data_IF_731866785953
#
_entry.id   IF_731866785953
#
_cell.length_a   1.000
_cell.length_b   1.000
_cell.length_c   1.000
_cell.angle_alpha   90.00
_cell.angle_beta   90.00
_cell.angle_gamma   90.00
#
_symmetry.space_group_name_H-M   'P 1'
#
loop_
_entity.id
_entity.type
_entity.pdbx_description
1 polymer ?
#
# COMPACT_ATOMS: atom_id res chain seq x y z
N UNK A 1 -23.27 0.10 -0.02
CA UNK A 1 -22.21 -0.15 -1.52
C UNK A 1 -20.80 0.18 -1.24
N UNK A 2 -19.96 -0.86 -1.70
CA UNK A 2 -18.57 -0.99 -0.96
C UNK A 2 -17.12 -0.82 -2.07
N UNK A 3 -16.55 -0.10 -1.78
CA UNK A 3 -15.45 0.35 -2.81
C UNK A 3 -14.20 0.27 -1.93
N UNK A 4 -13.39 -0.83 -2.70
CA UNK A 4 -11.69 -0.72 -2.54
C UNK A 4 -11.35 0.20 -3.42
N UNK A 5 -10.22 1.29 -2.99
CA UNK A 5 -9.47 1.76 -3.91
C UNK A 5 -7.89 1.29 -4.01
N UNK A 6 -7.37 0.59 -5.24
CA UNK A 6 -6.19 0.30 -5.17
C UNK A 6 -5.54 0.81 -6.37
N UNK A 7 -4.53 1.15 -6.15
CA UNK A 7 -3.24 1.21 -7.46
C UNK A 7 -2.25 2.21 -6.95
N UNK A 8 -0.92 3.12 -7.50
CA UNK A 8 0.22 3.22 -6.87
C UNK A 8 0.31 4.12 -5.69
N UNK A 9 0.86 4.41 -5.22
CA UNK A 9 1.57 5.12 -3.82
C UNK A 9 1.26 7.03 -4.46
N UNK A 10 0.52 7.39 -3.86
CA UNK A 10 0.66 8.93 -4.52
C UNK A 10 -0.55 8.96 -5.79
N UNK A 11 -1.17 7.81 -6.40
CA UNK A 11 -2.42 8.00 -7.01
C UNK A 11 -3.99 8.26 -6.63
N UNK A 12 -3.66 9.26 -5.22
CA UNK A 12 -4.73 9.67 -4.91
C UNK A 12 -5.97 8.69 -4.36
N UNK A 13 -5.86 7.81 -3.87
CA UNK A 13 -6.56 6.91 -2.92
C UNK A 13 -6.69 7.40 -1.59
N UNK A 14 -6.29 7.88 -1.05
CA UNK A 14 -6.55 8.42 0.37
C UNK A 14 -6.76 10.05 -0.32
N UNK A 15 -7.10 10.83 -1.14
CA UNK A 15 -7.44 11.78 -1.18
C UNK A 15 -9.28 11.33 -1.22
N UNK A 16 -9.18 10.37 -2.53
CA UNK A 16 -10.72 9.97 -3.13
C UNK A 16 -11.47 9.05 -1.58
N UNK A 17 -10.81 8.02 -0.50
CA UNK A 17 -11.29 7.76 0.51
C UNK A 17 -11.47 8.91 1.48
N UNK A 18 -10.63 9.83 1.78
CA UNK A 18 -11.39 10.63 2.71
C UNK A 18 -12.47 11.95 1.76
N UNK A 19 -12.44 12.34 1.11
CA UNK A 19 -13.93 12.61 0.11
C UNK A 19 -15.36 11.87 0.36
N UNK A 20 -15.02 9.96 0.03
CA UNK A 20 -15.94 9.56 0.47
C UNK A 20 -16.63 9.20 1.62
N UNK A 21 -15.73 9.69 2.64
CA UNK A 21 -15.53 9.69 3.88
C UNK A 21 -16.76 10.90 4.37
N UNK A 22 -16.33 11.73 3.62
CA UNK A 22 -17.52 13.21 4.02
C UNK A 22 -18.42 13.11 3.33
N UNK A 23 -18.97 12.50 2.46
CA UNK A 23 -20.16 12.12 2.04
C UNK A 23 -20.70 10.99 2.71
N UNK A 24 -20.61 10.62 4.49
CA UNK A 24 -21.18 9.38 4.89
C UNK A 24 -20.61 7.81 4.35
N UNK A 25 -19.67 7.57 3.80
CA UNK A 25 -19.10 6.34 3.91
C UNK A 25 -18.20 6.37 5.00
N UNK A 26 -18.31 5.18 5.65
CA UNK A 26 -17.32 4.43 6.47
C UNK A 26 -15.84 4.38 5.53
N UNK A 27 -14.94 4.54 6.33
CA UNK A 27 -13.41 4.23 5.59
C UNK A 27 -12.77 4.11 6.34
N UNK A 28 -12.01 2.50 5.89
CA UNK A 28 -11.46 1.98 6.54
C UNK A 28 -9.85 2.65 5.63
N UNK A 29 -8.69 3.16 6.29
CA UNK A 29 -7.18 3.18 6.13
C UNK A 29 -6.83 2.26 6.46
N UNK A 30 -6.31 1.93 5.70
CA UNK A 30 -5.02 0.74 5.59
C UNK A 30 -3.53 0.84 5.70
N UNK A 31 -3.18 2.16 5.88
CA UNK A 31 -2.32 2.49 6.48
C UNK A 31 -2.17 2.45 7.80
N UNK A 32 -2.99 3.10 8.02
CA UNK A 32 -3.54 4.04 9.36
C UNK A 32 -3.86 2.67 10.29
N UNK A 33 -4.46 1.47 9.74
CA UNK A 33 -4.49 0.62 10.73
C UNK A 33 -3.20 -0.77 11.21
N UNK A 34 -2.49 -0.32 9.74
CA UNK A 34 -1.32 -1.22 10.09
C UNK A 34 -0.06 -0.49 11.15
N UNK A 35 -0.25 1.00 10.99
CA UNK A 35 0.33 1.67 11.99
C UNK A 35 0.35 1.03 13.49
N UNK A 36 -1.61 1.13 13.21
CA UNK A 36 -1.84 0.81 14.93
C UNK A 36 -1.52 -0.34 15.75
N UNK A 37 -1.92 -1.58 14.32
CA UNK A 37 -1.55 -3.11 14.89
C UNK A 37 0.32 -2.81 15.68
N UNK A 38 1.22 -2.26 14.44
CA UNK A 38 2.75 -1.78 15.02
C UNK A 38 3.35 -0.77 15.89
N UNK A 39 1.87 -0.51 16.50
CA UNK A 39 2.63 0.47 17.49
C UNK A 39 3.60 0.67 18.35
N UNK A 40 3.48 -0.71 19.34
CA UNK A 40 4.84 -1.16 20.12
C UNK A 40 5.73 -0.99 18.98
N UNK A 41 6.23 -1.65 18.08
CA UNK A 41 7.76 -0.97 16.99
C UNK A 41 7.69 0.15 16.30
N UNK A 42 7.07 0.77 16.56
CA UNK A 42 7.03 2.42 15.94
C UNK A 42 8.07 3.03 17.22
N UNK A 43 8.89 2.69 17.96
CA UNK A 43 8.87 3.46 18.98
C UNK A 43 10.68 3.37 18.52
N UNK A 44 11.26 5.09 19.16
CA UNK A 44 12.52 4.99 18.55
C UNK A 44 13.34 4.62 20.26
N UNK A 45 14.41 4.46 19.95
CA UNK A 45 15.08 4.58 21.51
C UNK A 45 14.92 5.55 22.33
N UNK A 46 14.90 6.81 21.65
CA UNK A 46 13.90 7.86 22.82
C UNK A 46 13.55 7.86 22.94
N UNK A 47 12.31 7.05 22.76
CA UNK A 47 10.99 6.55 23.19
C UNK A 47 10.06 6.94 22.36
N UNK A 48 10.57 8.17 21.29
CA UNK A 48 9.51 9.02 20.31
C UNK A 48 8.88 8.02 19.41
N UNK A 49 7.64 8.36 18.88
CA UNK A 49 7.39 7.62 18.25
C UNK A 49 8.00 8.17 16.31
N UNK A 50 8.26 6.68 15.75
CA UNK A 50 8.91 6.93 14.43
C UNK A 50 7.38 6.96 13.33
N UNK A 51 7.65 7.00 11.91
CA UNK A 51 6.39 6.81 11.32
C UNK A 51 6.59 5.56 10.23
N UNK A 52 5.44 4.83 10.13
CA UNK A 52 5.58 3.39 9.51
C UNK A 52 6.60 3.44 8.31
N UNK A 53 6.70 4.28 7.63
CA UNK A 53 7.87 4.43 6.44
C UNK A 53 9.48 4.35 7.01
N UNK A 54 9.69 5.19 8.37
CA UNK A 54 10.46 5.23 8.27
C UNK A 54 10.95 4.11 9.58
N UNK A 55 10.50 3.48 10.20
CA UNK A 55 10.32 1.80 10.41
C UNK A 55 10.83 0.68 9.48
N UNK A 56 9.83 0.86 8.50
CA UNK A 56 10.40 -0.09 7.23
C UNK A 56 11.73 0.09 6.68
N UNK A 57 11.98 1.70 6.59
CA UNK A 57 13.44 1.50 5.95
C UNK A 57 13.59 1.42 4.21
N UNK A 58 14.99 1.50 3.75
CA UNK A 58 15.29 1.39 2.15
C UNK A 58 15.51 -0.28 2.02
N UNK A 59 15.80 -0.60 0.82
CA UNK A 59 16.31 -1.98 0.85
C UNK A 59 17.81 -1.81 0.75
N UNK A 60 18.31 -1.76 1.24
CA UNK A 60 19.89 -1.73 0.92
C UNK A 60 20.52 -1.63 2.77
N UNK A 61 19.48 -1.22 3.65
CA UNK A 61 19.68 -1.21 4.65
C UNK A 61 19.15 -2.55 5.83
N UNK A 62 19.68 -3.31 6.24
CA UNK A 62 19.79 -4.47 7.35
C UNK A 62 18.36 -4.37 7.82
N UNK A 63 17.96 -5.18 7.30
CA UNK A 63 16.75 -6.10 8.15
C UNK A 63 15.70 -5.70 7.05
N UNK A 64 16.08 -4.79 6.65
CA UNK A 64 14.41 -4.59 5.59
C UNK A 64 13.82 -5.74 5.38
N UNK A 65 14.44 -6.77 4.54
CA UNK A 65 13.23 -7.85 4.43
C UNK A 65 12.47 -8.70 5.14
N UNK A 66 13.09 -8.59 6.67
CA UNK A 66 12.30 -8.90 7.38
C UNK A 66 11.07 -7.86 8.34
N UNK A 67 11.65 -6.96 7.97
CA UNK A 67 10.39 -5.56 7.81
C UNK A 67 9.10 -5.07 7.28
N UNK A 68 10.12 -5.91 5.89
CA UNK A 68 9.57 -5.82 4.14
C UNK A 68 7.87 -6.92 4.87
N UNK A 69 8.50 -7.99 5.03
CA UNK A 69 7.56 -9.41 5.11
C UNK A 69 6.69 -9.06 6.60
N UNK A 70 7.08 -8.19 7.64
CA UNK A 70 6.31 -8.01 8.56
C UNK A 70 5.50 -6.94 8.30
N UNK A 71 5.38 -6.11 7.66
CA UNK A 71 4.58 -4.72 7.11
C UNK A 71 3.19 -5.72 6.17
N UNK A 72 4.07 -6.90 5.35
CA UNK A 72 3.04 -7.52 4.39
C UNK A 72 2.46 -8.01 5.42
N UNK A 73 3.20 -9.33 6.12
CA UNK A 73 1.62 -9.78 7.44
C UNK A 73 0.63 -9.28 7.51
N UNK A 74 1.03 -8.13 7.98
CA UNK A 74 -0.17 -6.73 8.48
C UNK A 74 -0.92 -6.30 8.00
N UNK A 75 -0.78 -5.87 6.66
CA UNK A 75 -1.09 -6.31 5.64
C UNK A 75 -2.44 -6.99 5.50
N UNK A 76 -2.25 -7.93 5.30
CA UNK A 76 -2.72 -9.13 4.76
C UNK A 76 -3.52 -8.83 6.39
N UNK A 77 -3.39 -9.02 7.29
CA UNK A 77 -4.44 -9.03 8.74
C UNK A 77 -5.15 -7.87 8.69
N UNK A 78 -4.66 -6.62 8.31
CA UNK A 78 -5.74 -5.74 8.20
C UNK A 78 -6.61 -6.19 7.43
N UNK A 79 -6.26 -6.45 5.47
CA UNK A 79 -7.50 -6.59 5.42
C UNK A 79 -8.43 -7.92 5.55
N UNK A 80 -7.95 -8.86 5.79
CA UNK A 80 -8.91 -10.32 6.67
C UNK A 80 -9.85 -9.67 7.56
N UNK A 81 -9.28 -8.57 8.26
CA UNK A 81 -10.64 -8.00 9.34
C UNK A 81 -11.56 -7.63 9.10
N UNK A 82 -10.99 -6.38 7.95
CA UNK A 82 -11.94 -5.49 6.69
C UNK A 82 -13.12 -6.14 6.38
N UNK A 83 -12.63 -7.60 5.75
CA UNK A 83 -13.32 -8.64 4.75
C UNK A 83 -14.04 -9.31 5.48
N UNK A 84 -13.69 -9.36 7.07
CA UNK A 84 -14.56 -10.29 7.65
C UNK A 84 -16.01 -9.47 8.50
N UNK A 85 -15.44 -8.36 8.91
CA UNK A 85 -16.45 -7.35 8.85
C UNK A 85 -17.21 -6.89 7.83
N UNK A 86 -16.90 -7.10 6.81
CA UNK A 86 -18.21 -7.10 5.60
C UNK A 86 -18.52 -7.91 5.48
N UNK A 87 -18.18 -9.16 5.59
CA UNK A 87 -19.03 -10.62 5.38
C UNK A 87 -20.05 -10.35 6.67
N UNK A 88 -19.70 -9.98 8.18
CA UNK A 88 -20.72 -9.97 9.02
C UNK A 88 -22.03 -8.94 8.63
N UNK A 89 -21.86 -7.95 7.96
CA UNK A 89 -22.59 -7.13 7.66
C UNK A 89 -23.52 -7.21 7.02
N UNK A 90 -24.78 -7.21 7.53
CA UNK A 90 -26.38 -7.09 6.90
C UNK A 90 -26.32 -6.46 5.51
N UNK A 91 -26.16 -7.15 4.42
CA UNK A 91 -26.37 -6.40 3.03
C UNK A 91 -27.52 -5.41 2.90
N UNK A 92 -28.49 -5.46 3.53
CA UNK A 92 -30.01 -4.83 3.27
C UNK A 92 -29.86 -3.48 4.24
N UNK A 93 -28.89 -3.50 5.12
CA UNK A 93 -28.69 -2.04 6.19
C UNK A 93 -27.70 -0.96 5.39
N UNK A 94 -27.59 -1.41 4.61
CA UNK A 94 -27.08 -0.03 3.15
C UNK A 94 -25.57 0.88 3.93
N UNK A 95 -24.91 -0.20 4.33
CA UNK A 95 -23.99 1.03 4.69
C UNK A 95 -22.80 1.08 3.88
N UNK A 96 -22.10 2.32 3.51
CA UNK A 96 -21.15 2.93 2.58
C UNK A 96 -20.09 2.40 3.03
N UNK A 97 -19.21 1.84 2.46
CA UNK A 97 -17.70 1.88 2.79
C UNK A 97 -16.68 2.02 1.60
N UNK A 98 -15.83 2.56 1.89
CA UNK A 98 -14.30 2.43 1.41
C UNK A 98 -13.52 1.87 1.63
N UNK A 99 -12.48 1.26 1.29
CA UNK A 99 -11.68 0.34 1.68
C UNK A 99 -10.23 1.66 1.04
N UNK A 100 -9.55 2.26 1.66
CA UNK A 100 -8.06 2.94 1.03
C UNK A 100 -6.99 1.92 1.24
N UNK A 101 -6.65 1.14 0.41
CA UNK A 101 -5.87 -0.09 0.41
C UNK A 101 -4.22 0.60 0.79
N UNK A 102 -3.34 0.11 0.81
CA UNK A 102 -1.87 0.28 0.93
C UNK A 102 -1.38 0.42 -1.01
N UNK A 103 -0.21 0.50 -1.16
CA UNK A 103 0.30 0.79 -2.59
C UNK A 103 0.87 -0.86 -2.52
N UNK A 104 0.80 -1.90 -1.75
CA UNK A 104 1.08 -2.95 -2.21
C UNK A 104 0.19 -3.60 -1.85
N UNK A 105 -1.04 -3.70 -2.01
CA UNK A 105 -2.14 -4.43 -1.51
C UNK A 105 -2.20 -5.83 -2.89
N UNK A 106 -1.09 -5.38 -4.25
CA UNK A 106 -1.86 -6.74 -5.02
C UNK A 106 -0.31 -7.95 -4.74
N UNK A 107 0.26 -7.13 -3.60
CA UNK A 107 1.27 -8.78 -2.64
C UNK A 107 0.64 -9.50 -1.68
N UNK A 108 -0.57 -9.09 -1.28
CA UNK A 108 -1.39 -9.66 -0.29
C UNK A 108 -1.67 -10.88 -0.45
N UNK A 109 -1.72 -11.54 -1.83
CA UNK A 109 -2.03 -13.08 -1.90
C UNK A 109 -3.00 -13.15 -2.64
N UNK A 110 -3.86 -13.93 -3.57
CA UNK A 110 -4.70 -14.29 -4.65
C UNK A 110 -5.98 -14.76 -4.01
N UNK A 111 -5.93 -15.11 -2.62
CA UNK A 111 -7.05 -15.28 -1.70
C UNK A 111 -8.33 -13.87 -1.32
N UNK A 112 -6.99 -13.13 -0.57
CA UNK A 112 -7.20 -11.67 -0.52
C UNK A 112 -7.78 -10.46 -1.40
N UNK A 113 -7.18 -10.77 -2.61
CA UNK A 113 -7.95 -10.29 -4.05
C UNK A 113 -8.83 -10.71 -4.15
N UNK A 114 -9.07 -12.15 -4.14
CA UNK A 114 -10.70 -12.71 -4.83
C UNK A 114 -11.84 -12.07 -3.71
N UNK A 115 -11.60 -11.57 -2.73
CA UNK A 115 -12.45 -11.59 -1.37
C UNK A 115 -12.62 -10.27 -1.51
N UNK A 116 -11.62 -9.32 -2.08
CA UNK A 116 -11.37 -7.83 -2.14
C UNK A 116 -12.80 -7.94 -3.25
N UNK A 117 -12.47 -8.61 -4.55
CA UNK A 117 -13.53 -8.47 -6.01
C UNK A 117 -14.96 -8.93 -5.15
N UNK A 118 -14.85 -10.01 -4.51
CA UNK A 118 -16.10 -10.47 -4.33
C UNK A 118 -17.34 -9.85 -3.50
N UNK A 119 -16.33 -9.13 -2.08
CA UNK A 119 -16.99 -8.27 -1.19
C UNK A 119 -17.24 -6.29 -1.80
N UNK A 120 -16.41 -5.88 -2.68
CA UNK A 120 -16.49 -4.70 -2.87
C UNK A 120 -16.61 -4.64 -4.25
N UNK A 121 -16.96 -3.21 -5.34
CA UNK A 121 -16.24 -2.96 -6.44
C UNK A 121 -14.99 -2.16 -6.19
N UNK A 122 -14.14 -2.68 -6.91
CA UNK A 122 -12.83 -2.18 -6.97
C UNK A 122 -12.41 -1.35 -7.85
N UNK A 123 -11.99 -0.20 -7.17
CA UNK A 123 -11.74 1.02 -8.35
C UNK A 123 -10.32 1.32 -8.25
N UNK A 124 -9.73 0.87 -9.69
CA UNK A 124 -8.52 1.28 -9.88
C UNK A 124 -7.90 2.85 -10.20
N UNK A 125 -7.10 3.40 -9.68
CA UNK A 125 -6.45 4.76 -9.72
C UNK A 125 -5.35 4.52 -10.42
N UNK A 126 -5.32 4.36 -11.92
CA UNK A 126 -4.71 3.92 -13.33
C UNK A 126 -3.08 4.88 -13.17
N UNK A 127 -2.44 4.40 -12.95
CA UNK A 127 -1.07 5.66 -13.14
C UNK A 127 -0.77 5.28 -14.69
N UNK A 128 -1.09 6.33 -15.90
CA UNK A 128 -1.06 6.50 -17.23
C UNK A 128 0.75 6.63 -17.56
N UNK A 129 1.18 6.69 -18.25
CA UNK A 129 2.55 6.48 -18.61
C UNK A 129 3.15 8.02 -18.27
N UNK A 130 2.30 9.16 -18.31
CA UNK A 130 3.58 10.46 -18.25
C UNK A 130 2.97 10.67 -16.94
N UNK A 131 2.48 9.90 -16.18
CA UNK A 131 2.03 9.89 -14.40
C UNK A 131 3.49 9.32 -14.07
N UNK A 132 3.53 8.03 -14.69
CA UNK A 132 4.74 6.95 -14.01
C UNK A 132 6.24 8.13 -14.35
N UNK A 133 6.19 8.99 -15.12
CA UNK A 133 7.27 10.25 -15.15
C UNK A 133 7.50 10.80 -14.06
N UNK A 134 6.22 11.36 -13.70
CA UNK A 134 6.55 12.90 -12.58
C UNK A 134 6.37 11.61 -11.35
N UNK A 135 5.78 10.34 -11.03
CA UNK A 135 6.62 9.86 -9.97
C UNK A 135 7.24 9.41 -9.34
N UNK A 136 8.24 9.14 -10.90
CA UNK A 136 9.66 8.57 -11.01
C UNK A 136 10.34 9.72 -10.59
N UNK A 137 10.61 11.10 -11.13
CA UNK A 137 10.95 12.20 -10.68
C UNK A 137 10.62 12.42 -9.15
N UNK A 138 9.37 12.42 -8.52
CA UNK A 138 8.67 13.31 -7.12
C UNK A 138 9.86 12.08 -6.54
N UNK A 139 10.26 10.91 -6.39
CA UNK A 139 10.59 9.57 -6.18
C UNK A 139 11.95 10.00 -5.63
N UNK A 140 12.31 10.05 -6.59
CA UNK A 140 14.36 10.40 -7.08
C UNK A 140 14.66 11.40 -6.21
N UNK A 141 13.55 12.50 -6.49
CA UNK A 141 14.15 13.58 -4.92
C UNK A 141 13.69 13.84 -3.97
N UNK A 142 12.81 12.74 -3.18
CA UNK A 142 12.58 12.74 -2.23
C UNK A 142 11.76 11.15 -2.08
N UNK A 143 13.04 10.53 -2.00
CA UNK A 143 12.61 8.78 -1.64
C UNK A 143 11.98 8.63 -0.70
N UNK A 144 10.89 7.29 -0.23
CA UNK A 144 9.91 7.26 0.37
C UNK A 144 10.33 5.59 0.71
N UNK A 145 9.93 5.25 1.73
CA UNK A 145 10.27 3.35 2.05
C UNK A 145 9.13 3.13 1.33
N UNK A 146 9.03 1.88 0.43
CA UNK A 146 7.70 1.66 -0.51
C UNK A 146 8.33 0.13 -0.29
N UNK A 147 7.11 -1.04 -0.24
CA UNK A 147 7.62 -2.75 -0.77
C UNK A 147 8.26 -3.14 -1.70
N UNK A 148 9.34 -3.26 -1.61
CA UNK A 148 10.42 -3.79 -3.25
C UNK A 148 9.98 -5.06 -3.75
N UNK A 149 9.77 -5.91 -2.24
CA UNK A 149 8.84 -7.48 -3.11
C UNK A 149 10.53 -8.22 -4.20
N UNK A 150 11.54 -7.95 -3.98
CA UNK A 150 13.16 -8.38 -4.62
C UNK A 150 12.99 -8.12 -5.92
N UNK A 151 12.40 -6.97 -5.86
CA UNK A 151 12.53 -5.91 -7.69
C UNK A 151 14.22 -4.87 -7.37
N UNK A 152 14.30 -4.50 -5.81
CA UNK A 152 15.32 -4.05 -5.83
C UNK A 152 16.51 -5.09 -6.09
N UNK A 153 17.61 -4.43 -7.19
CA UNK A 153 19.03 -5.40 -6.74
C UNK A 153 19.84 -3.86 -7.30
N UNK A 154 20.82 -3.94 -6.01
CA UNK A 154 21.93 -2.76 -6.65
C UNK A 154 22.89 -3.74 -7.24
N UNK A 155 23.43 -3.01 -8.38
CA UNK A 155 24.73 -3.81 -9.46
C UNK A 155 26.13 -3.36 -8.66
N UNK A 156 26.89 -3.98 -8.98
CA UNK A 156 28.63 -4.09 -8.57
C UNK A 156 28.71 -2.30 -9.17
N UNK A 157 28.93 -1.62 -8.22
CA UNK A 157 29.43 -0.12 -8.76
C UNK A 157 28.57 0.92 -8.33
N UNK A 158 27.30 0.33 -8.34
CA UNK A 158 26.45 1.49 -8.57
C UNK A 158 25.97 1.72 -6.71
N UNK A 159 25.56 3.42 -6.45
CA UNK A 159 24.77 3.83 -5.69
C UNK A 159 24.05 3.43 -5.03
N UNK A 160 23.93 3.37 -4.01
CA UNK A 160 22.19 2.99 -3.41
C UNK A 160 21.46 4.38 -4.29
N UNK A 161 21.43 5.37 -4.34
CA UNK A 161 20.56 6.30 -5.08
C UNK A 161 20.26 6.18 -6.81
N UNK A 162 21.29 5.72 -7.74
CA UNK A 162 21.46 5.41 -8.49
C UNK A 162 20.46 3.78 -8.82
N UNK A 163 20.54 3.02 -7.83
CA UNK A 163 20.04 1.85 -7.98
C UNK A 163 18.62 1.80 -7.70
N UNK A 164 18.35 2.96 -6.89
CA UNK A 164 16.71 2.86 -6.14
C UNK A 164 16.19 3.57 -7.66
N UNK A 165 16.61 4.67 -7.95
CA UNK A 165 16.09 5.51 -8.89
C UNK A 165 15.69 4.46 -10.03
N UNK A 166 16.64 3.56 -10.77
CA UNK A 166 16.36 2.51 -11.89
C UNK A 166 15.61 1.07 -11.43
N UNK A 167 15.41 0.89 -9.83
CA UNK A 167 14.51 -0.33 -9.62
C UNK A 167 13.38 0.25 -9.37
N UNK A 168 13.45 1.40 -9.50
CA UNK A 168 12.12 1.81 -8.65
C UNK A 168 11.13 2.15 -10.51
N UNK A 169 11.60 2.63 -11.65
CA UNK A 169 11.14 2.86 -12.54
C UNK A 169 10.37 0.69 -13.30
N UNK A 170 11.53 0.01 -12.68
CA UNK A 170 10.83 -1.45 -12.88
C UNK A 170 9.56 -1.92 -12.17
N UNK A 171 9.74 -1.38 -10.95
CA UNK A 171 8.47 -1.54 -9.78
C UNK A 171 7.26 -1.30 -10.63
N UNK A 172 7.27 0.30 -10.75
CA UNK A 172 6.57 0.89 -11.19
C UNK A 172 5.15 0.10 -12.42
N UNK A 173 6.53 -0.01 -13.32
CA UNK A 173 5.66 -1.40 -14.39
C UNK A 173 5.53 -2.45 -13.86
N UNK A 174 5.83 -3.02 -12.94
CA UNK A 174 5.16 -4.53 -12.78
C UNK A 174 3.95 -4.17 -12.05
N UNK A 175 4.37 -3.43 -10.79
CA UNK A 175 3.03 -2.93 -9.79
C UNK A 175 1.66 -2.32 -11.08
N UNK A 176 1.81 -1.82 -12.08
CA UNK A 176 0.90 -1.47 -12.79
C UNK A 176 -0.09 -2.72 -13.45
N UNK A 177 1.14 -3.44 -14.05
CA UNK A 177 0.30 -4.78 -14.65
C UNK A 177 0.00 -5.78 -13.26
N UNK A 178 0.23 -5.68 -12.31
CA UNK A 178 -0.31 -6.13 -11.50
C UNK A 178 -1.64 -5.87 -10.75
N UNK A 179 -1.84 -4.36 -10.61
CA UNK A 179 -3.07 -3.93 -10.40
C UNK A 179 -4.60 -3.70 -11.47
N UNK A 180 -4.00 -4.34 -12.97
CA UNK A 180 -4.24 -4.52 -13.91
C UNK A 180 -5.23 -5.50 -13.90
N UNK A 181 -4.53 -7.01 -12.79
CA UNK A 181 -4.79 -8.26 -13.34
C UNK A 181 -5.98 -7.92 -11.61
N UNK A 182 -5.50 -7.09 -10.55
CA UNK A 182 -6.47 -7.40 -9.17
C UNK A 182 -7.53 -6.41 -9.14
N UNK A 183 -7.46 -5.59 -10.22
CA UNK A 183 -9.50 -4.96 -10.55
C UNK A 183 -9.87 -5.76 -11.62
#
# INVERSE_FOLDING_TARGET
MRLSLIGMSGSGKSTWSSRLEMEGFRRFCCDDLIAEELSDHLLRTDGSRMDLGEWMGFPYEAGYQERESKYLAYEIQVLREILSYLWSLDRTRGEKVVIDTTGSVIYTGEDVLKDLRAQTTVVHLETPPHMRLLMLNSYIKKPRPVLWRGVFQKKSGETDASALARCYEELLLQREALYKKAA
#
